data_IF_370017585018
#
_entry.id   IF_370017585018
#
_cell.length_a   1.000
_cell.length_b   1.000
_cell.length_c   1.000
_cell.angle_alpha   90.00
_cell.angle_beta   90.00
_cell.angle_gamma   90.00
#
_symmetry.space_group_name_H-M   'P 1'
#
loop_
_entity.id
_entity.type
_entity.pdbx_description
1 polymer ?
#
# COMPACT_ATOMS: atom_id res chain seq x y z
N UNK A 1 56.67 50.31 -98.98
CA UNK A 1 56.89 51.03 -97.71
C UNK A 1 55.79 51.11 -96.61
N UNK A 2 55.89 50.84 -95.82
CA UNK A 2 57.17 50.36 -94.92
C UNK A 2 56.96 49.70 -93.94
N UNK A 3 57.88 48.76 -92.96
CA UNK A 3 58.42 48.11 -91.75
C UNK A 3 57.74 47.01 -90.97
N UNK A 4 58.87 46.31 -90.56
CA UNK A 4 58.21 44.77 -89.22
C UNK A 4 58.55 46.05 -88.32
N UNK A 5 58.13 45.13 -87.56
CA UNK A 5 58.77 44.73 -86.56
C UNK A 5 58.27 43.06 -85.35
N UNK A 6 59.67 41.93 -85.29
CA UNK A 6 60.43 42.19 -84.36
C UNK A 6 59.76 40.75 -83.29
N UNK A 7 60.81 40.29 -83.10
CA UNK A 7 60.58 38.94 -82.26
C UNK A 7 60.73 39.31 -80.82
N UNK A 8 60.08 38.68 -79.64
CA UNK A 8 60.07 38.41 -78.57
C UNK A 8 59.45 37.00 -78.15
N UNK A 9 60.67 36.03 -78.18
CA UNK A 9 59.66 34.25 -78.08
C UNK A 9 60.82 34.26 -76.79
N UNK A 10 60.49 33.35 -75.95
CA UNK A 10 61.57 32.41 -74.56
C UNK A 10 61.38 33.27 -73.10
N UNK A 11 60.75 33.31 -72.41
CA UNK A 11 60.86 33.82 -70.89
C UNK A 11 59.68 33.59 -69.99
N UNK A 12 58.60 33.25 -70.57
CA UNK A 12 57.20 32.93 -69.41
C UNK A 12 57.17 31.03 -69.39
N UNK A 13 57.32 30.46 -69.90
CA UNK A 13 57.66 29.20 -70.06
C UNK A 13 58.24 28.03 -68.41
N UNK A 14 59.21 28.81 -68.45
CA UNK A 14 60.17 28.20 -66.73
C UNK A 14 59.88 28.54 -65.63
N UNK A 15 58.87 29.83 -65.46
CA UNK A 15 58.01 30.19 -64.26
C UNK A 15 56.96 29.41 -63.58
N UNK A 16 56.23 29.13 -64.51
CA UNK A 16 55.48 28.44 -64.67
C UNK A 16 55.03 27.08 -63.97
N UNK A 17 56.31 26.43 -64.71
CA UNK A 17 56.44 24.84 -64.30
C UNK A 17 57.02 24.83 -63.29
N UNK A 18 58.08 25.88 -62.49
CA UNK A 18 58.60 25.52 -61.08
C UNK A 18 57.95 25.91 -60.36
N UNK A 19 56.80 26.59 -60.59
CA UNK A 19 55.46 26.81 -59.77
C UNK A 19 54.44 26.09 -59.01
N UNK A 20 53.93 25.57 -60.87
CA UNK A 20 53.19 24.09 -60.61
C UNK A 20 53.83 22.89 -59.15
N UNK A 21 55.16 22.66 -59.85
CA UNK A 21 55.81 21.55 -59.23
C UNK A 21 55.65 21.35 -57.52
N UNK A 22 56.20 23.02 -57.34
CA UNK A 22 56.09 23.57 -55.85
C UNK A 22 54.88 23.05 -55.17
N UNK A 23 53.78 24.15 -55.76
CA UNK A 23 52.37 23.86 -55.23
C UNK A 23 51.60 22.23 -54.97
N UNK A 24 52.52 21.40 -56.29
CA UNK A 24 52.09 20.10 -55.89
C UNK A 24 52.90 19.71 -54.75
N UNK A 25 54.09 19.62 -54.41
CA UNK A 25 54.49 19.38 -53.55
C UNK A 25 53.84 19.55 -52.42
N UNK A 26 53.69 20.43 -51.76
CA UNK A 26 52.98 21.43 -50.72
C UNK A 26 51.25 20.67 -50.95
N UNK A 27 50.92 20.69 -51.67
CA UNK A 27 49.13 20.35 -51.89
C UNK A 27 49.32 18.88 -51.18
N UNK A 28 50.36 17.86 -51.98
CA UNK A 28 50.66 16.08 -51.30
C UNK A 28 51.03 16.43 -49.72
N UNK A 29 51.24 17.78 -49.30
CA UNK A 29 52.29 17.66 -47.68
C UNK A 29 50.10 17.97 -46.94
N UNK A 30 50.33 18.49 -47.73
CA UNK A 30 48.77 19.19 -46.82
C UNK A 30 47.89 17.95 -46.28
N UNK A 31 47.92 17.36 -48.01
CA UNK A 31 46.66 16.16 -48.28
C UNK A 31 47.65 14.61 -47.07
N UNK A 32 48.96 14.35 -46.58
CA UNK A 32 49.64 13.87 -45.76
C UNK A 32 48.84 14.18 -44.54
N UNK A 33 48.59 15.40 -44.00
CA UNK A 33 48.76 15.76 -42.50
C UNK A 33 47.05 15.55 -42.60
N UNK A 34 46.23 15.72 -43.25
CA UNK A 34 45.01 15.41 -43.24
C UNK A 34 44.46 13.86 -42.80
N UNK A 35 45.09 13.25 -42.87
CA UNK A 35 44.39 12.09 -42.63
C UNK A 35 45.42 11.05 -40.85
N UNK A 36 45.99 12.10 -40.47
CA UNK A 36 45.90 11.94 -38.97
C UNK A 36 44.95 12.08 -38.24
N UNK A 37 43.42 12.49 -38.79
CA UNK A 37 42.26 12.11 -37.87
C UNK A 37 42.38 11.03 -36.99
N UNK A 38 42.96 11.45 -35.60
CA UNK A 38 42.63 10.23 -34.93
C UNK A 38 41.43 10.01 -35.07
N UNK A 39 41.47 8.38 -35.29
CA UNK A 39 40.47 7.94 -35.10
C UNK A 39 40.55 7.75 -33.81
N UNK A 40 39.11 8.29 -33.27
CA UNK A 40 39.05 8.02 -31.57
C UNK A 40 38.36 6.58 -31.68
N UNK A 41 38.98 5.64 -30.73
CA UNK A 41 38.62 4.25 -30.83
C UNK A 41 37.54 4.64 -30.53
N UNK A 42 36.34 3.93 -30.69
CA UNK A 42 35.14 3.63 -30.66
C UNK A 42 34.78 3.12 -29.63
N UNK A 43 34.25 3.61 -28.64
CA UNK A 43 34.11 3.31 -27.29
C UNK A 43 33.40 2.08 -27.68
N UNK A 44 32.94 1.37 -27.10
CA UNK A 44 31.92 -0.21 -26.93
C UNK A 44 31.59 -0.62 -25.97
N UNK A 45 30.69 -1.74 -25.43
CA UNK A 45 30.33 -2.72 -24.70
C UNK A 45 31.03 -2.44 -23.44
N UNK A 46 32.43 -3.20 -23.45
CA UNK A 46 33.70 -3.00 -22.49
C UNK A 46 34.05 -1.50 -21.72
N UNK A 47 33.84 -0.39 -22.16
CA UNK A 47 34.38 0.95 -22.06
C UNK A 47 33.01 1.70 -21.28
N UNK A 48 32.02 0.90 -21.88
CA UNK A 48 29.80 1.32 -20.75
C UNK A 48 30.34 0.27 -19.12
N UNK A 49 30.72 -0.73 -19.39
CA UNK A 49 31.21 -1.95 -18.06
C UNK A 49 31.92 -0.74 -16.98
N UNK A 50 33.59 -0.31 -17.64
CA UNK A 50 34.21 0.25 -17.26
C UNK A 50 33.68 1.46 -16.48
N UNK A 51 32.52 2.15 -17.06
CA UNK A 51 31.82 3.26 -16.21
C UNK A 51 30.81 2.91 -15.16
N UNK A 52 30.68 1.68 -14.98
CA UNK A 52 29.32 1.41 -14.53
C UNK A 52 30.54 0.98 -12.67
N UNK A 53 29.70 1.11 -11.47
CA UNK A 53 30.42 0.68 -10.26
C UNK A 53 29.74 -0.63 -10.44
N UNK A 54 30.23 -1.59 -8.99
CA UNK A 54 30.02 -2.95 -8.90
C UNK A 54 29.02 -3.02 -7.99
N UNK A 55 27.69 -3.46 -7.55
CA UNK A 55 27.00 -3.53 -6.40
C UNK A 55 27.54 -5.07 -6.03
N UNK A 56 27.18 -4.53 -4.64
CA UNK A 56 27.88 -5.52 -3.33
C UNK A 56 25.90 -6.22 -3.39
N UNK A 57 26.24 -8.07 -2.84
CA UNK A 57 24.77 -8.86 -3.01
C UNK A 57 25.29 -9.33 -1.33
N UNK A 58 24.19 -9.38 -0.87
CA UNK A 58 22.62 -9.30 -1.44
C UNK A 58 22.13 -7.60 -1.68
N UNK A 59 21.77 -7.75 -2.49
CA UNK A 59 20.91 -6.12 -2.94
C UNK A 59 19.28 -6.55 -2.73
N UNK A 60 18.83 -5.82 -1.88
CA UNK A 60 17.42 -5.48 -1.53
C UNK A 60 16.69 -3.78 -2.36
N UNK A 61 15.79 -4.29 -2.77
CA UNK A 61 14.77 -3.64 -3.40
C UNK A 61 13.52 -3.13 -2.95
N UNK A 62 13.08 -2.18 -2.25
CA UNK A 62 11.75 -1.98 -2.04
C UNK A 62 11.49 -0.13 -3.03
N UNK A 63 10.25 0.24 -2.53
CA UNK A 63 9.85 1.49 -3.18
C UNK A 63 10.46 2.94 -2.78
N UNK A 64 10.88 2.76 -1.32
CA UNK A 64 11.47 3.74 -0.21
C UNK A 64 12.99 3.85 -0.45
N UNK A 65 13.51 2.17 -1.10
CA UNK A 65 14.96 2.11 -1.34
C UNK A 65 15.78 3.21 -2.31
N UNK A 66 16.13 4.24 -2.24
CA UNK A 66 17.23 5.09 -2.51
C UNK A 66 18.66 4.40 -2.94
N UNK A 67 18.64 3.86 -4.18
CA UNK A 67 19.87 3.71 -4.58
C UNK A 67 20.17 4.76 -5.51
N UNK A 68 21.78 5.30 -5.34
CA UNK A 68 22.18 6.51 -5.89
C UNK A 68 22.30 5.65 -7.53
N UNK A 69 22.12 6.25 -8.31
CA UNK A 69 22.97 5.99 -9.94
C UNK A 69 24.55 5.83 -10.38
N UNK A 70 24.78 5.22 -10.81
CA UNK A 70 26.36 5.12 -10.73
C UNK A 70 26.70 6.35 -11.55
N UNK A 71 27.27 7.36 -10.53
CA UNK A 71 27.87 8.55 -10.16
C UNK A 71 28.87 8.88 -11.91
N UNK A 72 29.13 8.20 -12.34
CA UNK A 72 30.01 8.46 -13.76
C UNK A 72 30.04 7.62 -15.23
N UNK A 73 28.73 7.03 -14.99
CA UNK A 73 28.16 6.19 -16.22
C UNK A 73 28.52 7.03 -17.46
N UNK A 74 28.79 6.28 -18.70
CA UNK A 74 28.91 6.83 -19.69
C UNK A 74 27.61 6.97 -20.30
N UNK A 75 27.04 8.14 -20.79
CA UNK A 75 25.23 8.50 -20.53
C UNK A 75 25.28 8.42 -21.89
N UNK A 76 26.41 8.21 -23.16
CA UNK A 76 25.93 8.18 -24.55
C UNK A 76 25.93 6.64 -24.86
N UNK A 77 27.01 5.52 -23.96
CA UNK A 77 26.68 4.16 -24.31
C UNK A 77 25.87 3.45 -23.27
N UNK A 78 25.05 4.31 -22.29
CA UNK A 78 23.98 3.90 -21.46
C UNK A 78 22.91 4.19 -22.62
N UNK A 79 22.08 4.90 -23.80
CA UNK A 79 21.93 4.89 -24.32
C UNK A 79 21.82 4.04 -25.01
N UNK A 80 22.65 3.46 -25.66
CA UNK A 80 22.87 2.69 -26.76
C UNK A 80 22.37 0.76 -26.09
N UNK A 81 22.77 0.61 -25.16
CA UNK A 81 22.69 -0.47 -23.90
C UNK A 81 21.52 -0.71 -23.32
N UNK A 82 20.75 0.50 -22.71
CA UNK A 82 20.14 0.34 -21.82
C UNK A 82 18.50 -0.43 -22.24
N UNK A 83 17.45 -0.95 -21.29
CA UNK A 83 16.46 -1.00 -21.10
C UNK A 83 15.47 -0.26 -21.72
N UNK A 84 14.44 -0.45 -22.63
CA UNK A 84 13.64 0.63 -22.97
C UNK A 84 13.12 1.08 -21.79
N UNK A 85 12.98 2.74 -21.61
CA UNK A 85 12.16 3.34 -20.40
C UNK A 85 12.67 2.94 -18.88
N UNK A 86 14.08 2.91 -19.15
CA UNK A 86 15.08 3.38 -17.93
C UNK A 86 15.58 4.96 -18.08
N UNK A 87 16.14 5.43 -17.23
CA UNK A 87 16.78 6.61 -16.95
C UNK A 87 18.22 6.71 -16.16
N UNK A 88 18.99 5.51 -15.87
CA UNK A 88 20.14 5.06 -15.54
C UNK A 88 20.53 3.94 -15.02
N UNK A 89 21.74 3.60 -15.10
CA UNK A 89 22.11 2.38 -14.45
C UNK A 89 22.32 3.31 -12.85
N UNK A 90 21.89 1.51 -11.85
CA UNK A 90 22.75 1.52 -10.25
C UNK A 90 24.04 1.14 -10.37
N UNK A 91 24.08 0.02 -11.32
CA UNK A 91 25.79 -0.42 -11.29
C UNK A 91 25.50 -2.20 -11.74
N UNK A 92 26.88 -3.07 -11.79
CA UNK A 92 26.81 -4.26 -12.18
C UNK A 92 26.61 -4.85 -11.21
N UNK A 93 25.13 -5.53 -10.85
CA UNK A 93 25.16 -6.77 -10.05
C UNK A 93 25.92 -7.95 -9.86
N UNK A 94 26.00 -8.10 -10.99
CA UNK A 94 26.82 -9.67 -11.40
C UNK A 94 27.31 -9.48 -12.43
N UNK A 95 29.12 -10.01 -13.11
CA UNK A 95 29.47 -10.56 -13.46
C UNK A 95 30.11 -12.19 -14.30
N UNK A 96 29.91 -12.49 -15.22
CA UNK A 96 31.03 -13.62 -15.31
C UNK A 96 31.37 -13.85 -16.96
N UNK A 97 32.26 -14.79 -17.50
CA UNK A 97 32.74 -14.76 -18.89
C UNK A 97 31.89 -14.83 -19.64
N UNK A 98 30.65 -15.01 -19.56
CA UNK A 98 29.72 -15.06 -20.96
C UNK A 98 28.76 -13.75 -20.67
N UNK A 99 28.51 -13.50 -19.72
CA UNK A 99 26.85 -12.69 -19.15
C UNK A 99 27.28 -11.51 -17.98
N UNK A 100 26.66 -10.90 -18.36
CA UNK A 100 26.73 -9.09 -17.18
C UNK A 100 25.10 -9.14 -16.73
N UNK A 101 24.88 -9.01 -15.38
CA UNK A 101 23.50 -8.09 -15.07
C UNK A 101 23.66 -7.06 -14.83
N UNK A 102 23.04 -5.91 -14.94
CA UNK A 102 23.06 -5.04 -14.51
C UNK A 102 21.73 -4.37 -14.08
N UNK A 103 21.99 -3.33 -12.76
CA UNK A 103 20.65 -2.86 -12.29
C UNK A 103 20.18 -1.57 -13.09
N UNK A 104 19.54 -1.04 -13.27
CA UNK A 104 18.89 0.33 -14.00
C UNK A 104 17.58 0.18 -13.11
N UNK A 105 17.14 1.69 -13.36
CA UNK A 105 15.67 2.32 -12.60
C UNK A 105 14.81 3.11 -14.02
N UNK A 106 13.56 2.80 -13.98
CA UNK A 106 12.54 3.44 -14.52
C UNK A 106 12.22 4.65 -13.28
N UNK A 107 11.48 5.96 -13.88
CA UNK A 107 10.39 6.71 -13.30
C UNK A 107 9.47 6.25 -13.44
N UNK A 108 8.54 5.58 -12.36
CA UNK A 108 7.11 5.36 -12.65
C UNK A 108 6.40 6.34 -11.64
N UNK A 109 4.91 6.44 -11.40
CA UNK A 109 4.20 7.00 -11.07
C UNK A 109 4.11 6.86 -9.43
N UNK A 110 4.45 5.78 -9.20
CA UNK A 110 4.91 5.35 -7.95
C UNK A 110 6.33 5.22 -7.43
N UNK A 111 7.06 6.09 -7.57
CA UNK A 111 8.81 6.28 -7.51
C UNK A 111 9.72 5.84 -8.54
N UNK A 112 11.00 5.38 -8.08
CA UNK A 112 11.89 4.49 -8.78
C UNK A 112 11.22 2.89 -9.28
N UNK A 113 11.65 2.82 -10.45
CA UNK A 113 11.11 0.72 -10.53
C UNK A 113 12.11 0.52 -10.50
N UNK A 114 12.96 -0.41 -9.98
CA UNK A 114 14.53 -1.39 -10.80
C UNK A 114 14.39 -2.14 -11.41
N UNK A 115 15.05 -2.16 -12.56
CA UNK A 115 15.22 -3.24 -13.38
C UNK A 115 16.55 -4.18 -13.58
N UNK A 116 15.98 -5.37 -13.46
CA UNK A 116 17.46 -5.92 -13.93
C UNK A 116 17.62 -6.60 -15.86
N UNK A 117 18.65 -6.24 -15.93
CA UNK A 117 18.86 -6.33 -17.56
C UNK A 117 20.06 -7.56 -17.07
N UNK A 118 19.73 -8.40 -18.27
CA UNK A 118 20.66 -8.97 -19.00
C UNK A 118 21.68 -9.42 -20.21
N UNK A 119 23.05 -9.20 -20.14
CA UNK A 119 23.98 -8.60 -21.50
C UNK A 119 24.36 -9.92 -21.34
N UNK A 120 24.93 -10.09 -23.14
CA UNK A 120 26.12 -11.07 -23.62
C UNK A 120 27.16 -10.00 -23.09
N UNK A 121 28.48 -10.45 -23.34
CA UNK A 121 29.84 -9.92 -23.41
C UNK A 121 29.74 -8.93 -24.65
N UNK A 122 28.82 -8.93 -25.37
CA UNK A 122 29.27 -7.82 -26.98
C UNK A 122 28.00 -6.62 -26.42
N UNK A 123 27.30 -6.85 -25.45
CA UNK A 123 25.97 -5.70 -24.99
C UNK A 123 24.86 -6.31 -25.72
N UNK A 124 24.70 -7.27 -26.24
CA UNK A 124 23.28 -7.52 -26.52
C UNK A 124 22.32 -8.25 -25.75
N UNK A 125 20.87 -8.05 -25.32
CA UNK A 125 20.30 -8.31 -24.76
C UNK A 125 20.30 -9.34 -24.47
N UNK A 126 19.69 -10.54 -23.65
CA UNK A 126 19.58 -11.69 -23.05
C UNK A 126 17.77 -12.14 -22.67
N UNK A 127 18.41 -10.91 -21.79
CA UNK A 127 16.38 -10.81 -21.12
C UNK A 127 16.46 -9.83 -19.84
N UNK A 128 15.33 -10.17 -19.35
CA UNK A 128 15.22 -8.24 -18.41
C UNK A 128 13.68 -8.86 -17.98
N UNK A 129 13.60 -8.24 -16.18
CA UNK A 129 12.84 -8.25 -15.21
C UNK A 129 12.76 -6.75 -14.80
N UNK A 130 11.38 -6.67 -14.78
CA UNK A 130 10.92 -5.73 -13.90
C UNK A 130 11.25 -5.93 -12.65
N UNK A 131 11.47 -5.91 -11.75
CA UNK A 131 11.41 -6.51 -10.44
C UNK A 131 10.55 -6.02 -9.19
N UNK A 132 10.26 -4.67 -9.45
CA UNK A 132 9.02 -4.58 -8.98
C UNK A 132 7.77 -3.83 -9.26
N UNK A 133 7.39 -4.96 -10.40
CA UNK A 133 6.37 -4.59 -11.21
C UNK A 133 4.87 -4.31 -11.08
N UNK A 134 4.36 -4.89 -9.99
CA UNK A 134 3.20 -5.48 -9.61
C UNK A 134 2.48 -3.68 -8.52
N UNK A 135 3.90 -2.79 -8.37
CA UNK A 135 3.73 -1.62 -7.10
C UNK A 135 1.90 -0.76 -7.74
N UNK A 136 0.60 -1.22 -7.02
CA UNK A 136 -0.51 -0.63 -7.25
C UNK A 136 -1.11 0.12 -6.50
N UNK A 137 -1.22 1.88 -6.42
CA UNK A 137 -2.52 1.94 -5.36
C UNK A 137 -3.54 2.42 -5.85
N UNK A 138 -4.51 1.92 -5.31
CA UNK A 138 -6.43 2.46 -5.73
C UNK A 138 -7.26 2.23 -4.23
N UNK A 139 -8.06 2.94 -4.43
CA UNK A 139 -9.57 3.15 -3.77
C UNK A 139 -9.71 1.89 -2.56
N UNK A 140 -9.82 0.69 -3.14
CA UNK A 140 -9.87 -0.62 -2.30
C UNK A 140 -8.82 -1.22 -2.02
N UNK A 141 -7.49 -0.67 -2.13
CA UNK A 141 -6.45 -1.36 -2.10
C UNK A 141 -5.29 -0.73 -2.21
N UNK A 142 -3.81 -1.46 -1.50
CA UNK A 142 -2.49 -1.23 -2.09
C UNK A 142 -1.88 -2.42 -1.96
N UNK A 143 -0.90 -2.49 -3.22
CA UNK A 143 0.15 -3.09 -3.71
C UNK A 143 1.39 -2.70 -3.41
N UNK A 144 1.89 -3.75 -2.24
CA UNK A 144 3.71 -3.19 -2.41
C UNK A 144 4.73 -4.44 -2.49
N UNK A 145 5.85 -4.08 -3.29
CA UNK A 145 6.85 -4.89 -3.34
C UNK A 145 7.90 -4.46 -2.97
N UNK A 146 8.75 -5.68 -2.90
CA UNK A 146 9.98 -5.42 -1.99
C UNK A 146 10.61 -7.03 -2.96
N UNK A 147 11.92 -6.91 -3.29
CA UNK A 147 12.93 -7.86 -3.41
C UNK A 147 14.25 -7.93 -3.03
N UNK A 148 15.01 -9.11 -2.72
CA UNK A 148 16.42 -9.75 -2.56
C UNK A 148 17.02 -10.18 -3.59
N UNK A 149 17.85 -9.28 -4.18
CA UNK A 149 19.12 -10.38 -5.32
C UNK A 149 19.95 -11.02 -4.26
N UNK A 150 19.76 -12.25 -4.35
CA UNK A 150 21.60 -12.94 -3.49
C UNK A 150 22.70 -13.07 -4.47
N UNK A 151 23.58 -13.26 -3.77
CA UNK A 151 25.40 -13.86 -4.47
C UNK A 151 25.19 -15.15 -5.49
N UNK A 152 23.92 -15.95 -5.07
CA UNK A 152 23.60 -17.23 -6.07
C UNK A 152 22.77 -17.02 -7.06
N UNK A 153 22.78 -15.41 -7.36
CA UNK A 153 21.53 -15.05 -8.38
C UNK A 153 20.00 -15.29 -8.34
N UNK A 154 19.72 -15.36 -6.92
CA UNK A 154 18.48 -15.57 -6.96
C UNK A 154 17.81 -14.52 -6.68
N UNK A 155 16.92 -13.95 -7.37
CA UNK A 155 15.67 -12.79 -6.85
C UNK A 155 14.59 -13.33 -6.19
N UNK A 156 14.25 -13.09 -4.87
CA UNK A 156 13.17 -13.36 -4.34
C UNK A 156 12.21 -11.95 -4.24
N UNK A 157 11.20 -12.12 -5.12
CA UNK A 157 10.28 -10.70 -5.75
C UNK A 157 9.15 -10.88 -3.83
N UNK A 158 8.76 -10.10 -2.90
CA UNK A 158 7.36 -10.37 -1.75
C UNK A 158 6.71 -9.20 -2.44
N UNK A 159 5.43 -10.12 -2.83
CA UNK A 159 4.49 -8.75 -3.37
C UNK A 159 3.27 -9.21 -2.11
N UNK A 160 2.95 -7.71 -1.84
CA UNK A 160 2.47 -7.56 -0.44
C UNK A 160 0.84 -7.17 -0.86
N UNK A 161 -0.54 -7.24 -0.78
CA UNK A 161 -1.35 -6.40 -1.31
C UNK A 161 -1.95 -6.48 -0.47
N UNK A 162 -2.57 -5.27 0.26
CA UNK A 162 -3.75 -5.26 1.35
C UNK A 162 -5.02 -4.24 0.66
N UNK A 163 -6.50 -4.78 0.66
CA UNK A 163 -7.63 -4.63 0.48
C UNK A 163 -8.41 -4.24 1.58
N UNK A 164 -9.47 -4.09 0.76
CA UNK A 164 -10.65 -3.28 1.81
C UNK A 164 -12.01 -3.29 1.06
N UNK A 165 -13.18 -3.54 1.81
CA UNK A 165 -14.73 -3.47 1.52
C UNK A 165 -14.48 -1.98 1.58
N UNK A 166 -15.71 -0.93 1.03
CA UNK A 166 -15.93 0.53 0.61
C UNK A 166 -17.54 0.08 0.53
N UNK A 167 -18.10 1.48 1.21
CA UNK A 167 -19.81 1.57 1.20
C UNK A 167 -19.26 2.47 -0.05
N UNK A 168 -20.77 2.87 -0.21
CA UNK A 168 -21.68 3.66 -1.02
C UNK A 168 -21.08 5.08 -1.39
N UNK A 169 -20.61 5.57 -0.09
CA UNK A 169 -20.19 6.85 0.01
C UNK A 169 -18.70 6.57 -0.04
N UNK A 170 -18.25 5.60 -0.36
CA UNK A 170 -16.47 5.67 -0.72
C UNK A 170 -15.57 5.36 0.66
N UNK A 171 -16.08 5.27 1.71
CA UNK A 171 -15.74 5.16 2.85
C UNK A 171 -15.28 3.41 3.15
N UNK A 172 -14.20 3.93 3.51
CA UNK A 172 -13.45 1.97 4.22
C UNK A 172 -14.26 1.38 5.40
N UNK A 173 -14.97 0.03 5.00
CA UNK A 173 -15.82 -0.59 5.80
C UNK A 173 -14.56 -1.03 6.64
N UNK A 174 -14.94 -0.46 8.64
CA UNK A 174 -13.92 -1.28 9.27
C UNK A 174 -13.66 -3.04 9.50
N UNK A 175 -12.88 -3.49 9.51
CA UNK A 175 -12.55 -4.77 10.19
C UNK A 175 -13.06 -5.54 8.41
N UNK A 176 -12.82 -5.19 7.77
CA UNK A 176 -12.47 -5.89 6.19
C UNK A 176 -11.15 -5.73 5.54
N UNK A 177 -10.39 -5.53 6.14
CA UNK A 177 -8.78 -5.40 5.69
C UNK A 177 -7.99 -6.63 5.62
N UNK A 178 -8.28 -7.19 4.29
CA UNK A 178 -7.25 -8.39 3.61
C UNK A 178 -5.74 -8.17 3.55
N UNK A 179 -4.65 -8.87 4.20
CA UNK A 179 -3.51 -8.68 3.59
C UNK A 179 -3.19 -9.73 2.69
N UNK A 180 -2.62 -10.03 2.05
CA UNK A 180 -2.11 -11.65 0.85
C UNK A 180 -0.71 -11.28 0.50
N UNK A 181 0.00 -11.65 0.91
CA UNK A 181 1.65 -12.22 0.66
C UNK A 181 1.98 -13.16 -0.07
N UNK A 182 2.53 -12.59 -1.37
CA UNK A 182 3.11 -14.01 -2.10
C UNK A 182 4.26 -14.05 -2.60
N UNK A 183 5.46 -14.86 -2.29
CA UNK A 183 6.76 -14.54 -2.81
C UNK A 183 6.82 -15.24 -4.16
N UNK A 184 7.63 -14.88 -5.28
CA UNK A 184 7.91 -15.46 -6.34
C UNK A 184 9.16 -14.98 -6.35
N UNK A 185 10.51 -16.27 -6.54
CA UNK A 185 11.52 -16.70 -6.77
C UNK A 185 11.95 -16.92 -8.34
N UNK A 186 12.79 -16.26 -8.35
CA UNK A 186 13.58 -16.07 -9.89
C UNK A 186 15.21 -16.86 -9.59
N UNK A 187 15.50 -17.81 -10.75
CA UNK A 187 16.86 -17.81 -10.96
C UNK A 187 17.42 -17.09 -12.21
N UNK A 188 18.48 -16.73 -12.11
CA UNK A 188 19.57 -16.26 -13.47
C UNK A 188 20.06 -17.09 -13.11
N UNK A 189 20.24 -17.58 -14.49
CA UNK A 189 20.75 -18.73 -15.05
C UNK A 189 22.17 -18.18 -15.78
N UNK A 190 23.91 -19.42 -15.80
CA UNK A 190 24.84 -19.09 -16.38
C UNK A 190 24.57 -18.32 -17.72
N UNK A 191 23.51 -18.97 -18.78
CA UNK A 191 23.71 -18.30 -19.82
C UNK A 191 22.72 -16.84 -19.94
N UNK A 192 22.08 -16.58 -18.81
CA UNK A 192 21.76 -14.52 -18.76
C UNK A 192 20.31 -15.04 -18.48
N UNK A 193 19.57 -16.33 -19.01
CA UNK A 193 17.98 -16.00 -18.91
C UNK A 193 17.67 -16.05 -17.37
N UNK A 194 16.35 -15.53 -16.93
CA UNK A 194 15.65 -15.01 -15.97
C UNK A 194 14.62 -16.18 -16.54
N UNK A 195 14.80 -17.15 -14.82
CA UNK A 195 13.54 -18.05 -15.10
C UNK A 195 12.76 -17.93 -13.39
N UNK A 196 11.66 -18.13 -13.43
CA UNK A 196 10.54 -18.37 -12.03
C UNK A 196 10.54 -19.63 -11.63
N UNK A 197 11.48 -19.89 -10.69
CA UNK A 197 11.78 -21.18 -10.41
C UNK A 197 10.26 -21.77 -9.33
N UNK A 198 9.76 -21.27 -8.51
CA UNK A 198 8.91 -20.91 -7.59
C UNK A 198 7.78 -19.67 -7.28
N UNK A 199 6.86 -19.83 -7.07
CA UNK A 199 5.81 -18.72 -6.69
C UNK A 199 4.95 -19.57 -5.56
N UNK A 200 5.04 -18.98 -4.72
CA UNK A 200 4.07 -19.44 -3.12
C UNK A 200 2.59 -19.27 -3.07
N UNK A 201 2.17 -20.31 -2.72
CA UNK A 201 0.76 -20.17 -2.48
C UNK A 201 0.61 -18.15 -1.40
N UNK A 202 -0.50 -18.12 -1.82
CA UNK A 202 -0.49 -16.32 -1.35
C UNK A 202 -0.93 -16.75 0.42
N UNK A 203 -0.23 -16.12 1.45
CA UNK A 203 -0.77 -16.03 2.75
C UNK A 203 -1.96 -15.07 2.72
N UNK A 204 -2.57 -15.58 3.35
CA UNK A 204 -3.61 -14.70 3.12
C UNK A 204 -4.09 -14.38 4.65
N UNK A 205 -4.20 -13.18 5.33
CA UNK A 205 -4.15 -12.37 6.68
C UNK A 205 -5.87 -12.10 6.80
N UNK A 206 -6.69 -12.18 7.35
CA UNK A 206 -8.06 -11.49 7.38
C UNK A 206 -8.00 -10.73 8.74
N UNK A 207 -8.48 -9.35 9.33
CA UNK A 207 -8.81 -9.58 10.81
C UNK A 207 -9.43 -10.29 11.39
N UNK A 208 -9.08 -10.99 12.59
CA UNK A 208 -9.94 -11.96 13.56
C UNK A 208 -10.87 -10.94 13.82
N UNK A 209 -11.94 -11.40 12.94
CA UNK A 209 -13.22 -10.98 13.21
C UNK A 209 -14.00 -11.42 14.43
N UNK A 210 -13.48 -10.95 15.68
CA UNK A 210 -14.11 -10.61 17.29
C UNK A 210 -15.43 -11.45 17.37
N UNK A 211 -16.20 -12.06 17.51
CA UNK A 211 -17.21 -12.81 17.28
C UNK A 211 -18.39 -12.15 18.23
N UNK A 212 -19.73 -11.80 17.92
CA UNK A 212 -20.77 -11.77 18.67
C UNK A 212 -20.62 -12.57 19.90
N UNK A 213 -20.10 -13.74 20.17
CA UNK A 213 -19.52 -14.66 21.38
C UNK A 213 -19.13 -13.83 22.32
N UNK A 214 -18.08 -12.94 22.15
CA UNK A 214 -17.77 -12.37 22.65
C UNK A 214 -18.39 -11.37 23.19
N UNK A 215 -19.29 -10.69 23.33
CA UNK A 215 -20.57 -9.79 23.77
C UNK A 215 -21.50 -10.66 25.10
N UNK A 216 -21.47 -12.02 24.61
CA UNK A 216 -22.51 -12.88 25.65
C UNK A 216 -22.39 -12.29 27.29
N UNK A 217 -23.19 -11.93 27.56
CA UNK A 217 -23.62 -11.58 28.97
C UNK A 217 -23.88 -10.40 29.34
N UNK A 218 -23.85 -10.03 30.99
CA UNK A 218 -24.99 -8.95 31.37
C UNK A 218 -24.24 -7.71 31.51
N UNK A 219 -24.52 -6.61 31.04
CA UNK A 219 -23.26 -5.26 31.16
C UNK A 219 -24.11 -4.43 31.63
N UNK A 220 -23.49 -3.63 32.91
CA UNK A 220 -24.85 -2.38 33.69
C UNK A 220 -23.70 -1.14 33.39
N UNK A 221 -25.00 -0.46 33.16
CA UNK A 221 -24.83 1.22 33.36
C UNK A 221 -25.02 1.38 34.77
N UNK A 222 -23.86 2.20 35.88
CA UNK A 222 -24.81 2.39 37.54
C UNK A 222 -25.15 3.74 36.82
N UNK A 223 -26.57 4.08 36.91
CA UNK A 223 -26.41 5.54 37.03
C UNK A 223 -25.91 6.73 38.01
N UNK A 224 -25.92 7.86 37.48
CA UNK A 224 -25.12 8.73 38.45
C UNK A 224 -25.97 9.47 39.74
N UNK A 225 -27.09 9.06 39.66
CA UNK A 225 -28.53 10.30 40.66
C UNK A 225 -29.33 8.96 41.54
N UNK A 226 -28.98 7.99 41.28
CA UNK A 226 -29.20 6.48 42.20
C UNK A 226 -29.79 6.95 43.48
N UNK A 227 -30.81 7.00 44.24
CA UNK A 227 -31.13 7.12 45.23
C UNK A 227 -31.66 5.94 46.16
N UNK A 228 -32.20 5.36 47.17
CA UNK A 228 -32.69 4.34 47.89
C UNK A 228 -33.45 3.91 47.69
N UNK A 229 -34.58 4.56 47.32
CA UNK A 229 -36.09 4.38 46.36
C UNK A 229 -35.84 4.56 45.07
N UNK A 230 -34.91 4.47 44.38
CA UNK A 230 -34.90 4.91 42.67
C UNK A 230 -33.47 4.43 42.34
N UNK A 231 -33.93 3.07 41.34
CA UNK A 231 -32.53 2.67 40.71
C UNK A 231 -32.83 2.85 39.43
N UNK A 232 -32.42 4.11 39.08
CA UNK A 232 -32.44 4.07 37.22
C UNK A 232 -31.12 3.55 36.72
N UNK A 233 -30.48 2.15 37.02
CA UNK A 233 -29.57 1.67 36.18
C UNK A 233 -30.13 1.07 34.83
N UNK A 234 -28.89 0.85 34.01
CA UNK A 234 -29.51 0.47 32.54
C UNK A 234 -28.96 -0.74 32.63
N UNK A 235 -29.10 -1.34 31.46
CA UNK A 235 -28.01 -3.26 30.94
C UNK A 235 -28.69 -3.24 29.95
N UNK A 236 -27.44 -4.30 29.13
CA UNK A 236 -27.36 -4.32 28.02
C UNK A 236 -27.08 -6.11 28.53
N UNK A 237 -27.67 -7.07 27.64
CA UNK A 237 -27.93 -8.43 27.92
C UNK A 237 -27.95 -9.42 26.48
N UNK A 238 -26.79 -9.74 26.28
CA UNK A 238 -26.54 -10.45 25.26
C UNK A 238 -26.57 -12.13 25.68
N UNK A 239 -27.37 -12.83 24.80
CA UNK A 239 -27.61 -14.53 24.71
C UNK A 239 -27.18 -14.68 23.69
N UNK A 240 -27.50 -16.11 23.74
CA UNK A 240 -27.15 -16.99 22.26
C UNK A 240 -28.38 -16.87 21.28
N UNK A 241 -28.98 -16.43 20.41
CA UNK A 241 -30.12 -15.98 19.80
C UNK A 241 -30.87 -15.24 20.02
N UNK A 242 -30.35 -13.98 21.32
CA UNK A 242 -31.61 -12.82 21.61
C UNK A 242 -30.09 -11.84 22.48
N UNK A 243 -30.78 -10.19 22.36
CA UNK A 243 -30.08 -9.80 22.80
C UNK A 243 -31.23 -8.57 23.72
N UNK A 244 -31.12 -7.84 24.88
CA UNK A 244 -32.29 -6.91 25.36
C UNK A 244 -31.42 -5.84 25.63
N UNK A 245 -31.91 -4.61 25.91
CA UNK A 245 -31.39 -3.45 26.01
C UNK A 245 -32.75 -3.51 27.52
N UNK A 246 -32.13 -3.06 29.19
CA UNK A 246 -32.96 -2.66 29.97
C UNK A 246 -33.05 -0.87 29.99
N UNK A 247 -33.48 -0.42 30.49
CA UNK A 247 -33.50 1.03 30.84
C UNK A 247 -34.74 2.18 31.34
N UNK A 248 -35.09 3.11 31.10
CA UNK A 248 -35.60 3.96 31.76
C UNK A 248 -36.56 4.78 30.69
N UNK A 249 -37.63 5.32 30.96
CA UNK A 249 -38.45 6.36 29.77
C UNK A 249 -37.73 7.40 29.17
N UNK A 250 -36.34 7.93 29.80
CA UNK A 250 -35.77 9.06 29.87
C UNK A 250 -35.06 9.03 28.55
N UNK A 251 -35.25 7.59 28.16
CA UNK A 251 -34.57 7.27 26.80
C UNK A 251 -35.26 8.06 25.34
N UNK A 252 -36.39 8.60 25.71
CA UNK A 252 -37.21 8.81 24.77
C UNK A 252 -38.10 9.94 25.21
N UNK A 253 -37.79 10.81 26.64
CA UNK A 253 -38.64 11.69 26.87
C UNK A 253 -37.75 13.14 26.94
N UNK A 254 -37.61 13.89 26.13
CA UNK A 254 -36.68 15.53 26.78
C UNK A 254 -36.62 15.74 28.01
N UNK A 255 -37.70 15.68 28.84
CA UNK A 255 -37.54 16.50 30.27
C UNK A 255 -38.65 15.83 30.82
N UNK A 256 -38.29 15.53 32.25
CA UNK A 256 -39.37 15.06 33.34
C UNK A 256 -39.80 16.15 33.62
N UNK A 257 -41.45 16.11 33.91
CA UNK A 257 -41.84 17.02 34.75
C UNK A 257 -42.93 16.38 35.51
N UNK A 258 -42.47 16.53 36.87
CA UNK A 258 -43.49 16.11 38.41
C UNK A 258 -43.90 14.28 38.01
N UNK A 259 -42.72 13.66 37.51
CA UNK A 259 -43.26 11.99 37.59
C UNK A 259 -42.10 11.22 37.79
N UNK A 260 -41.91 9.89 38.23
CA UNK A 260 -40.77 9.22 37.89
C UNK A 260 -40.91 8.53 36.67
N UNK A 261 -39.24 7.93 36.07
CA UNK A 261 -39.26 7.25 34.79
C UNK A 261 -40.33 6.54 34.75
N UNK A 262 -40.57 5.64 33.44
CA UNK A 262 -41.25 3.80 33.55
C UNK A 262 -39.72 3.25 32.87
N UNK A 263 -39.78 1.81 33.47
CA UNK A 263 -38.94 1.47 33.11
C UNK A 263 -39.09 0.20 32.08
N UNK A 264 -38.08 -0.18 31.44
CA UNK A 264 -38.65 -1.49 30.24
C UNK A 264 -37.53 -2.59 29.68
N UNK A 265 -37.51 -3.20 29.31
CA UNK A 265 -37.17 -4.64 28.84
C UNK A 265 -37.56 -4.43 27.44
N UNK A 266 -36.56 -3.58 26.19
CA UNK A 266 -36.93 -3.99 24.98
C UNK A 266 -36.05 -4.86 24.77
N UNK A 267 -36.15 -5.36 22.95
CA UNK A 267 -35.14 -6.60 22.26
C UNK A 267 -34.79 -5.76 21.26
N UNK A 268 -33.35 -6.07 20.96
CA UNK A 268 -32.10 -5.40 20.54
C UNK A 268 -32.92 -5.84 18.88
N UNK A 269 -32.69 -5.04 18.28
CA UNK A 269 -32.88 -5.23 16.72
C UNK A 269 -31.47 -4.79 15.91
N UNK A 270 -31.03 -5.69 14.63
CA UNK A 270 -30.45 -4.96 13.98
C UNK A 270 -29.10 -4.73 14.27
N UNK A 271 -28.48 -5.94 15.29
CA UNK A 271 -27.14 -5.94 15.99
C UNK A 271 -26.27 -6.19 15.00
N UNK A 272 -25.02 -5.24 14.91
CA UNK A 272 -24.07 -5.09 13.74
C UNK A 272 -23.01 -4.74 15.01
N UNK A 273 -21.90 -6.39 14.82
CA UNK A 273 -20.84 -6.20 16.03
C UNK A 273 -19.29 -6.37 15.03
N UNK A 274 -18.49 -5.56 14.79
CA UNK A 274 -17.27 -5.70 14.02
C UNK A 274 -15.92 -6.26 15.18
N UNK A 275 -16.20 -6.27 16.00
CA UNK A 275 -15.20 -6.17 17.51
C UNK A 275 -14.86 -5.78 18.15
N UNK A 276 -14.80 -4.14 17.71
CA UNK A 276 -14.82 -2.84 18.49
C UNK A 276 -16.23 -2.21 18.84
N UNK A 277 -16.61 -1.55 17.39
CA UNK A 277 -17.97 -1.16 17.59
C UNK A 277 -19.26 -2.01 17.45
N UNK A 278 -20.39 -1.11 18.02
CA UNK A 278 -21.24 -2.05 18.02
C UNK A 278 -22.30 -0.89 17.65
N UNK A 279 -23.36 -1.48 17.00
CA UNK A 279 -24.73 -0.83 16.59
C UNK A 279 -25.99 -1.70 16.91
N UNK A 280 -26.74 -0.85 17.30
CA UNK A 280 -28.46 -1.80 17.29
C UNK A 280 -29.28 -0.72 17.36
N UNK A 281 -30.60 -1.12 17.11
CA UNK A 281 -31.56 -0.63 17.37
C UNK A 281 -32.43 -1.18 18.73
N UNK A 282 -33.18 -0.42 19.13
CA UNK A 282 -34.43 -0.85 20.08
C UNK A 282 -36.41 0.02 19.84
N UNK A 283 -37.11 -0.74 19.93
CA UNK A 283 -38.49 -0.22 20.07
C UNK A 283 -39.35 -0.67 20.76
N UNK A 284 -39.88 0.40 21.63
CA UNK A 284 -40.67 0.66 22.80
C UNK A 284 -42.01 1.10 22.39
N UNK A 285 -42.84 0.71 22.95
CA UNK A 285 -44.42 1.11 23.26
C UNK A 285 -44.80 0.92 24.44
N UNK A 286 -46.01 1.95 24.88
CA UNK A 286 -46.82 1.83 26.20
C UNK A 286 -46.80 0.98 27.19
N UNK A 287 -46.88 -0.60 26.42
CA UNK A 287 -47.16 -1.65 26.74
C UNK A 287 -46.20 -2.28 27.63
N UNK A 288 -44.69 -1.85 27.53
CA UNK A 288 -43.59 -2.44 28.37
C UNK A 288 -42.80 -1.26 29.28
N UNK A 289 -43.53 -0.23 29.43
CA UNK A 289 -43.63 0.09 30.97
C UNK A 289 -43.94 0.19 31.95
N UNK A 290 -42.86 0.18 33.05
CA UNK A 290 -43.51 -0.51 34.36
C UNK A 290 -43.03 0.74 35.60
N UNK A 291 -43.80 0.42 36.25
CA UNK A 291 -43.20 1.68 37.44
C UNK A 291 -42.46 1.23 38.44
N UNK A 292 -41.86 0.26 38.67
CA UNK A 292 -40.26 -0.26 39.09
C UNK A 292 -39.42 -0.62 38.69
N UNK A 293 -38.30 -0.82 38.50
CA UNK A 293 -36.65 -1.29 37.71
C UNK A 293 -37.34 -2.66 37.35
N UNK A 294 -36.46 -2.85 36.21
CA UNK A 294 -36.55 -4.27 35.51
C UNK A 294 -35.18 -4.55 35.42
N UNK A 295 -34.43 -5.77 35.38
CA UNK A 295 -33.48 -6.04 35.33
C UNK A 295 -32.73 -7.64 34.86
N UNK A 296 -32.07 -8.16 34.21
CA UNK A 296 -31.70 -9.26 33.88
C UNK A 296 -31.06 -9.91 35.70
N UNK A 297 -31.10 -8.84 36.59
CA UNK A 297 -30.01 -10.00 37.56
C UNK A 297 -30.81 -10.42 38.68
N UNK A 298 -32.32 -9.75 38.72
CA UNK A 298 -33.19 -10.70 39.95
C UNK A 298 -34.61 -10.84 39.07
N UNK A 299 -35.51 -11.10 39.34
CA UNK A 299 -37.04 -11.32 38.97
C UNK A 299 -38.01 -10.54 39.80
N UNK A 300 -38.00 -9.23 39.20
CA UNK A 300 -39.14 -8.61 39.62
C UNK A 300 -40.86 -9.30 39.41
N UNK A 301 -41.26 -9.29 41.21
CA UNK A 301 -42.66 -10.02 40.74
C UNK A 301 -43.61 -8.79 40.67
N UNK A 302 -44.16 -8.94 40.22
CA UNK A 302 -45.69 -7.83 40.24
C UNK A 302 -45.51 -6.79 39.62
N UNK A 303 -44.79 -6.13 38.32
CA UNK A 303 -44.48 -4.94 38.59
C UNK A 303 -45.75 -4.22 37.94
N UNK A 304 -46.20 -3.31 38.16
CA UNK A 304 -47.53 -2.28 37.78
C UNK A 304 -47.17 -1.50 36.61
N UNK A 305 -48.19 -2.01 35.34
CA UNK A 305 -47.71 -0.97 34.30
C UNK A 305 -47.92 0.63 34.38
N UNK A 306 -46.76 1.50 33.74
CA UNK A 306 -46.30 2.63 33.89
C UNK A 306 -47.73 3.83 33.47
N UNK A 307 -48.36 4.31 33.78
CA UNK A 307 -49.66 5.07 32.80
C UNK A 307 -49.60 6.14 32.49
N UNK A 308 -48.29 7.13 32.60
CA UNK A 308 -47.73 8.61 31.69
C UNK A 308 -47.48 7.90 30.29
N UNK A 309 -46.88 6.64 29.86
CA UNK A 309 -46.89 6.57 28.50
C UNK A 309 -45.99 7.04 27.45
N UNK A 310 -45.26 6.37 26.63
CA UNK A 310 -44.56 6.72 25.64
C UNK A 310 -45.03 6.54 24.10
N UNK A 311 -45.45 7.40 23.33
CA UNK A 311 -45.28 6.72 21.91
C UNK A 311 -44.69 6.13 21.28
N UNK A 312 -44.76 4.78 20.34
CA UNK A 312 -44.12 4.00 19.88
C UNK A 312 -42.81 4.75 18.80
N UNK A 313 -41.69 4.54 19.37
CA UNK A 313 -40.30 4.86 19.49
C UNK A 313 -39.26 4.06 18.75
N UNK A 314 -38.70 4.21 18.56
CA UNK A 314 -37.49 3.52 17.67
C UNK A 314 -36.30 4.38 18.06
N UNK A 315 -35.17 3.83 18.42
CA UNK A 315 -33.90 4.59 18.84
C UNK A 315 -32.72 3.86 18.18
N UNK A 316 -31.70 3.93 17.82
CA UNK A 316 -30.52 3.55 17.40
C UNK A 316 -29.56 4.05 18.25
N UNK A 317 -28.82 3.07 18.90
CA UNK A 317 -27.71 2.98 19.95
C UNK A 317 -26.13 3.16 19.40
N UNK A 318 -25.27 3.77 19.11
CA UNK A 318 -23.62 3.60 18.57
C UNK A 318 -22.86 2.94 19.93
N UNK A 319 -22.17 2.24 20.11
CA UNK A 319 -21.13 2.04 20.99
C UNK A 319 -19.83 1.32 20.58
N UNK A 320 -18.63 1.57 21.54
CA UNK A 320 -17.46 0.93 21.45
C UNK A 320 -17.13 -0.12 22.21
N UNK A 321 -17.09 -1.18 21.84
CA UNK A 321 -16.38 -2.44 23.18
C UNK A 321 -15.06 -2.33 23.36
N UNK A 322 -14.58 -2.48 24.35
CA UNK A 322 -13.00 -3.04 24.87
C UNK A 322 -13.06 -3.58 25.95
N UNK A 323 -12.82 -4.75 25.86
CA UNK A 323 -12.90 -5.51 26.69
C UNK A 323 -14.38 -6.28 27.71
N UNK A 324 -14.37 -5.72 28.62
CA UNK A 324 -15.44 -5.96 29.61
C UNK A 324 -16.49 -4.86 29.72
N UNK A 325 -15.89 -3.71 28.61
CA UNK A 325 -16.73 -2.55 28.43
C UNK A 325 -17.50 -2.34 27.33
N UNK A 326 -18.58 -1.89 27.49
CA UNK A 326 -19.26 -0.89 26.56
C UNK A 326 -19.53 0.36 26.22
N UNK A 327 -19.02 1.32 25.84
CA UNK A 327 -19.65 2.52 25.64
C UNK A 327 -20.61 2.78 24.88
N UNK A 328 -21.69 3.83 25.03
CA UNK A 328 -22.69 4.19 24.01
C UNK A 328 -22.43 5.66 24.22
N UNK A 329 -22.03 5.54 22.97
CA UNK A 329 -22.48 6.79 22.27
C UNK A 329 -23.37 7.70 21.38
N UNK A 330 -24.87 7.39 22.43
CA UNK A 330 -26.22 8.12 21.91
C UNK A 330 -26.40 9.71 21.76
N UNK A 331 -26.64 10.17 20.60
CA UNK A 331 -26.48 11.37 20.33
C UNK A 331 -28.00 11.98 21.16
N UNK A 332 -27.24 13.02 22.11
CA UNK A 332 -28.29 13.70 23.04
C UNK A 332 -27.90 12.91 24.56
N UNK A 333 -27.43 12.18 24.74
CA UNK A 333 -26.93 12.01 26.11
C UNK A 333 -25.23 12.01 26.65
N UNK A 334 -24.71 12.15 27.58
CA UNK A 334 -23.45 11.60 28.07
C UNK A 334 -23.20 10.46 28.00
N UNK A 335 -21.97 10.02 26.98
CA UNK A 335 -21.66 8.39 27.32
C UNK A 335 -22.23 7.57 28.39
N UNK A 336 -22.48 6.61 27.86
CA UNK A 336 -22.87 5.74 28.98
C UNK A 336 -22.13 4.48 28.86
N UNK A 337 -21.49 4.48 30.08
CA UNK A 337 -20.10 3.16 30.14
C UNK A 337 -21.02 2.24 31.25
N UNK A 338 -21.48 0.39 29.99
CA UNK A 338 -21.33 -0.20 30.65
C UNK A 338 -20.28 -1.35 31.10
N UNK A 339 -20.79 -2.09 31.70
CA UNK A 339 -19.51 -2.68 32.50
C UNK A 339 -20.07 -3.99 32.69
N UNK A 340 -19.15 -5.48 32.13
CA UNK A 340 -19.73 -6.86 32.11
C UNK A 340 -19.60 -7.10 34.04
N UNK A 341 -21.00 -7.75 34.04
CA UNK A 341 -20.94 -8.40 35.01
C UNK A 341 -20.80 -9.86 35.52
N UNK A 342 -20.25 -10.10 36.47
CA UNK A 342 -19.66 -11.56 36.32
C UNK A 342 -20.70 -12.13 37.41
N UNK A 343 -21.92 -12.68 36.51
CA UNK A 343 -22.75 -13.68 36.93
C UNK A 343 -22.11 -14.72 37.75
N UNK A 344 -22.61 -15.12 38.72
CA UNK A 344 -22.38 -16.03 39.65
C UNK A 344 -23.10 -17.11 39.50
N UNK A 345 -22.21 -18.48 38.91
CA UNK A 345 -22.89 -19.42 38.53
C UNK A 345 -24.05 -20.13 38.74
N UNK A 346 -24.99 -19.09 40.14
CA UNK A 346 -25.74 -19.67 40.82
C UNK A 346 -27.53 -19.33 40.26
N UNK A 347 -27.22 -18.71 39.10
CA UNK A 347 -28.66 -18.00 38.76
C UNK A 347 -29.85 -18.92 37.80
N UNK A 348 -28.82 -19.45 36.97
CA UNK A 348 -29.62 -20.55 35.71
C UNK A 348 -29.65 -21.88 35.95
N UNK A 349 -29.34 -22.64 36.98
CA UNK A 349 -29.46 -23.61 37.54
C UNK A 349 -31.33 -23.80 37.22
N UNK A 350 -31.74 -24.20 36.57
CA UNK A 350 -32.88 -25.36 36.42
C UNK A 350 -32.71 -26.81 36.46
#
# INVERSE_FOLDING_TARGET
MPNSPTAIADGVHSAALATINRMKKTLIILLSISILSCTEEKKGFPDYLKSLYDLELPLSFDLNSRMDASKNYDSTLFETYKHVWTYAPYGIAFKNDKVVGVIEYSITDNGLAPFLITLDNQGNKIDSLNILGNTRFGKQGQTLESAVLYADLKLVVTDSSRSWLIDYDYNKIPNTTELRVTTTTYQILENGKIEQIDKSEPIITKPDTKSEAELLGVYEYVHEYNTEDLIENHYLEFKEGQSFYYGTSDDFDEAREGYYPGFFKAQIDNLEFNGENLTFDITVSDSIFYKKPVTPLYQTIGNEPWDIGIRYNTRNYQGIVNGDTITILTKEFDPRKFIKKKVADTAYGK
#
